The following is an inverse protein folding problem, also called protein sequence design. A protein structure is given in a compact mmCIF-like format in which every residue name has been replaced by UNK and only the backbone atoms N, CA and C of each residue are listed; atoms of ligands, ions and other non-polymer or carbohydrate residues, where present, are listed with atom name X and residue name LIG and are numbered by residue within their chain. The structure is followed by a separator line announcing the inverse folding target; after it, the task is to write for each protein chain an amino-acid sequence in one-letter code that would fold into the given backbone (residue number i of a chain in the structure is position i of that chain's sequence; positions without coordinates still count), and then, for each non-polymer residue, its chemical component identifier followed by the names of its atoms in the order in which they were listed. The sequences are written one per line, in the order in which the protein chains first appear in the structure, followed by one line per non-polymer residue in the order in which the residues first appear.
data_IF_753455508535
#
_entry.id   IF_753455508535
#
_cell.length_a   1.000
_cell.length_b   1.000
_cell.length_c   1.000
_cell.angle_alpha   90.00
_cell.angle_beta   90.00
_cell.angle_gamma   90.00
#
_symmetry.space_group_name_H-M   'P 1'
#
loop_
_entity.id
_entity.type
_entity.pdbx_description
1 polymer ?
#
# COMPACT_ATOMS: atom_id res chain seq x y z
N UNK A 1 -13.74 21.40 10.81
CA UNK A 1 -11.84 21.52 10.85
C UNK A 1 -12.09 22.27 9.50
N UNK A 2 -10.92 23.10 9.86
CA UNK A 2 -10.78 23.73 8.60
C UNK A 2 -9.18 22.70 8.51
N UNK A 3 -9.64 22.53 6.80
CA UNK A 3 -8.27 21.72 5.71
C UNK A 3 -7.18 22.87 5.93
N UNK A 4 -6.23 22.33 6.59
CA UNK A 4 -4.82 23.54 6.30
C UNK A 4 -4.57 23.14 4.93
N UNK A 5 -4.28 24.07 4.34
CA UNK A 5 -3.35 23.35 2.23
C UNK A 5 -2.31 23.88 3.20
N UNK A 6 -1.25 23.53 2.43
CA UNK A 6 -0.22 23.74 2.33
C UNK A 6 0.47 23.15 0.91
N UNK A 7 1.16 24.10 0.18
CA UNK A 7 1.41 24.43 -0.91
C UNK A 7 3.05 24.15 -1.25
N UNK A 8 3.64 23.61 -1.88
CA UNK A 8 5.00 23.59 -2.26
C UNK A 8 5.52 23.75 -3.79
N UNK A 9 5.58 24.45 -4.84
CA UNK A 9 6.35 23.86 -5.81
C UNK A 9 7.88 23.60 -5.71
N UNK A 10 8.52 22.13 -6.30
CA UNK A 10 9.60 21.82 -6.06
C UNK A 10 10.10 21.46 -7.54
N UNK A 11 11.18 20.76 -8.04
CA UNK A 11 11.75 20.26 -9.26
C UNK A 11 12.12 18.93 -8.92
N UNK A 12 11.36 18.00 -9.93
CA UNK A 12 11.87 16.59 -9.88
C UNK A 12 12.92 16.07 -9.88
N UNK A 13 13.98 15.70 -9.36
CA UNK A 13 14.80 14.99 -9.42
C UNK A 13 15.03 14.14 -10.41
N UNK A 14 16.35 13.68 -11.17
CA UNK A 14 16.95 12.64 -11.83
C UNK A 14 16.04 11.25 -12.65
N UNK A 15 15.30 10.97 -11.56
CA UNK A 15 14.29 9.38 -11.62
C UNK A 15 12.39 9.82 -11.52
N UNK A 16 12.64 10.94 -11.15
CA UNK A 16 11.14 11.35 -11.26
C UNK A 16 10.86 11.68 -10.01
N UNK A 17 11.54 11.67 -9.27
CA UNK A 17 11.73 11.64 -7.66
C UNK A 17 11.76 12.87 -7.21
N UNK A 18 10.50 13.25 -6.12
CA UNK A 18 9.96 14.13 -4.92
C UNK A 18 10.81 14.14 -4.18
N UNK A 19 11.36 15.30 -3.50
CA UNK A 19 12.12 15.27 -2.35
C UNK A 19 10.62 16.23 -1.33
N UNK A 20 10.39 15.43 -0.10
CA UNK A 20 9.45 15.89 0.79
C UNK A 20 10.01 16.90 1.63
N UNK A 21 9.10 17.84 1.22
CA UNK A 21 9.80 19.67 2.78
C UNK A 21 9.38 19.09 3.75
N UNK A 22 10.47 19.68 5.14
CA UNK A 22 10.55 19.45 6.15
C UNK A 22 8.89 19.51 6.99
N UNK A 23 8.10 20.59 6.87
CA UNK A 23 7.20 20.86 6.81
C UNK A 23 5.97 19.70 6.45
N UNK A 24 6.03 19.00 5.09
CA UNK A 24 4.97 17.90 4.97
C UNK A 24 5.34 16.96 5.32
N UNK A 25 6.89 16.34 5.82
CA UNK A 25 7.09 15.66 6.71
C UNK A 25 6.60 15.57 8.18
N UNK A 26 6.79 16.24 8.80
CA UNK A 26 6.32 16.94 10.26
C UNK A 26 4.92 16.79 10.26
N UNK A 27 4.27 17.18 9.37
CA UNK A 27 2.70 17.39 9.14
C UNK A 27 2.16 15.64 9.10
N UNK A 28 2.93 14.99 7.85
CA UNK A 28 1.86 13.52 7.50
C UNK A 28 2.56 13.06 8.24
N UNK A 29 4.10 12.81 9.24
CA UNK A 29 4.42 11.94 9.94
C UNK A 29 5.03 10.49 8.98
N UNK A 30 5.37 11.35 8.08
CA UNK A 30 6.19 10.34 6.68
C UNK A 30 7.69 10.67 7.20
N UNK A 31 8.12 10.27 7.65
CA UNK A 31 9.95 10.25 8.00
C UNK A 31 10.80 8.51 7.40
N UNK A 32 11.98 9.03 7.12
CA UNK A 32 12.79 8.19 6.72
C UNK A 32 12.52 6.57 7.09
N UNK A 33 12.44 6.02 6.27
CA UNK A 33 12.17 4.37 6.53
C UNK A 33 10.44 4.11 6.57
N UNK A 34 9.67 4.99 6.73
CA UNK A 34 8.11 4.92 6.63
C UNK A 34 7.64 4.23 5.19
N UNK A 35 7.08 3.34 5.29
CA UNK A 35 5.98 2.60 4.39
C UNK A 35 5.01 3.52 3.97
N UNK A 36 4.97 3.98 2.37
CA UNK A 36 3.80 4.85 1.99
C UNK A 36 3.15 3.87 0.87
N UNK A 37 1.31 4.24 0.29
CA UNK A 37 0.91 4.25 -0.40
C UNK A 37 0.93 5.19 -1.30
N UNK A 38 0.98 5.25 -2.47
CA UNK A 38 0.96 5.95 -3.84
C UNK A 38 -0.16 5.90 -4.67
N UNK A 39 -0.85 6.57 -4.92
CA UNK A 39 -2.22 6.52 -5.90
C UNK A 39 -2.76 7.33 -6.67
N UNK A 40 -2.79 7.10 -8.51
CA UNK A 40 -2.91 7.53 -8.99
C UNK A 40 -4.41 8.47 -9.35
N UNK A 41 -5.06 9.11 -8.75
CA UNK A 41 -6.03 9.72 -9.02
C UNK A 41 -6.51 11.00 -10.22
N UNK A 42 -6.66 10.94 -11.51
CA UNK A 42 -6.97 11.15 -12.59
C UNK A 42 -5.75 11.77 -12.74
N UNK A 43 -5.16 13.20 -12.85
CA UNK A 43 -3.89 13.53 -12.76
C UNK A 43 -2.95 13.78 -11.37
N UNK A 44 -3.13 13.48 -11.06
CA UNK A 44 -2.68 13.57 -9.33
C UNK A 44 -2.30 12.32 -9.37
N UNK A 45 -1.28 12.45 -7.94
CA UNK A 45 -0.56 11.59 -7.11
C UNK A 45 -0.89 11.81 -5.59
N UNK A 46 -1.74 10.85 -5.49
CA UNK A 46 -1.92 11.10 -3.95
C UNK A 46 -0.55 9.91 -2.66
N UNK A 47 -0.07 10.78 -2.36
CA UNK A 47 0.78 9.55 -1.24
C UNK A 47 0.22 9.82 0.05
N UNK A 48 -0.12 8.59 0.94
CA UNK A 48 -0.75 8.26 2.13
C UNK A 48 0.24 7.90 3.19
N UNK A 49 0.48 7.67 4.25
CA UNK A 49 1.37 7.09 5.04
C UNK A 49 0.25 5.56 5.45
N UNK A 50 1.32 4.54 5.13
CA UNK A 50 0.42 3.12 5.22
C UNK A 50 1.05 2.42 6.84
N UNK A 51 -0.48 2.11 6.72
CA UNK A 51 -0.43 1.51 8.19
C UNK A 51 -0.20 0.23 7.67
N UNK A 52 1.10 -0.07 8.17
CA UNK A 52 1.68 -1.62 7.54
C UNK A 52 1.34 -2.73 8.72
N UNK A 53 0.61 -2.63 9.20
CA UNK A 53 0.53 -3.44 10.82
C UNK A 53 -1.34 -4.35 10.15
N UNK A 54 -1.87 -3.16 9.64
CA UNK A 54 -3.44 -2.95 9.90
C UNK A 54 -3.08 -3.68 7.99
N UNK A 55 -2.75 -3.02 6.83
CA UNK A 55 -2.64 -3.67 5.49
C UNK A 55 -2.13 -5.87 6.15
N UNK A 56 -1.39 -6.08 7.15
CA UNK A 56 -1.33 -7.14 7.12
C UNK A 56 -1.90 -8.38 7.46
N UNK A 57 -2.72 -7.63 8.81
CA UNK A 57 -3.91 -7.85 9.42
C UNK A 57 -4.87 -8.21 8.08
N UNK A 58 -5.82 -7.51 7.18
CA UNK A 58 -6.18 -8.07 6.26
C UNK A 58 -6.05 -8.84 5.07
N UNK A 59 -4.28 -9.52 4.84
CA UNK A 59 -4.08 -10.24 4.25
C UNK A 59 -4.29 -11.59 4.98
N UNK A 60 -3.98 -11.33 5.77
CA UNK A 60 -4.13 -12.92 7.43
C UNK A 60 -5.88 -12.88 6.92
N UNK A 61 -6.52 -12.45 7.52
CA UNK A 61 -7.98 -12.25 7.41
C UNK A 61 -8.34 -13.24 6.36
N UNK A 62 -7.70 -12.39 5.43
CA UNK A 62 -8.42 -13.40 3.93
C UNK A 62 -7.63 -14.78 3.38
N UNK A 63 -6.00 -15.00 4.42
CA UNK A 63 -5.59 -16.20 4.00
C UNK A 63 -6.13 -17.19 5.02
N UNK A 64 -7.09 -16.81 6.02
CA UNK A 64 -7.83 -17.49 6.92
C UNK A 64 -9.35 -18.01 6.06
N UNK A 65 -10.10 -16.96 5.84
CA UNK A 65 -11.26 -17.24 4.79
C UNK A 65 -10.65 -18.16 3.67
N UNK A 66 -10.10 -18.26 3.19
CA UNK A 66 -9.25 -19.08 2.17
C UNK A 66 -8.97 -20.41 2.46
N UNK A 67 -8.23 -20.81 3.28
CA UNK A 67 -7.69 -21.72 4.21
C UNK A 67 -8.96 -22.54 4.41
N UNK A 68 -10.33 -21.66 5.22
CA UNK A 68 -11.53 -22.60 6.11
C UNK A 68 -12.81 -23.39 4.57
N UNK A 69 -12.13 -22.62 3.36
CA UNK A 69 -12.67 -23.00 2.10
C UNK A 69 -11.86 -23.87 1.48
N UNK A 70 -10.35 -24.30 1.46
CA UNK A 70 -9.73 -25.31 1.18
C UNK A 70 -10.16 -26.40 1.25
N UNK A 71 -10.02 -27.90 0.84
CA UNK A 71 -10.48 -28.84 1.10
C UNK A 71 -8.67 -29.39 1.31
N UNK A 72 -9.22 -29.99 2.72
CA UNK A 72 -8.17 -30.73 3.69
C UNK A 72 -7.71 -31.70 3.03
N UNK A 73 -6.40 -31.69 2.68
CA UNK A 73 -5.57 -33.16 2.04
C UNK A 73 -5.03 -33.05 0.91
N UNK A 74 -5.53 -31.92 0.18
CA UNK A 74 -5.46 -31.51 -1.24
C UNK A 74 -4.36 -30.08 -1.42
N UNK A 75 -3.25 -30.48 -1.99
CA UNK A 75 -1.97 -29.51 -1.97
C UNK A 75 -2.85 -28.78 -3.20
N UNK A 76 -1.97 -27.01 -3.04
CA UNK A 76 -2.69 -26.25 -4.06
C UNK A 76 -2.12 -26.92 -5.80
N UNK A 77 -1.02 -27.74 -6.19
CA UNK A 77 -0.64 -28.06 -6.90
C UNK A 77 -1.56 -29.68 -7.63
N UNK A 78 -2.10 -30.47 -6.41
CA UNK A 78 -2.89 -31.37 -6.81
C UNK A 78 -3.96 -31.00 -7.09
N UNK A 79 -4.92 -30.06 -6.94
CA UNK A 79 -6.10 -29.20 -7.67
C UNK A 79 -6.15 -28.85 -8.75
N UNK A 80 -4.80 -27.88 -9.15
CA UNK A 80 -4.60 -27.27 -10.49
C UNK A 80 -4.73 -28.66 -11.32
N UNK A 81 -3.58 -29.77 -11.27
CA UNK A 81 -3.14 -31.23 -12.27
C UNK A 81 -4.65 -31.73 -12.19
N UNK A 82 -6.03 -31.60 -11.52
CA UNK A 82 -7.00 -32.41 -11.84
C UNK A 82 -7.83 -31.26 -12.73
N UNK A 83 -8.12 -29.82 -12.46
CA UNK A 83 -8.99 -29.06 -13.05
C UNK A 83 -8.89 -29.02 -14.05
N UNK A 84 -7.20 -29.24 -15.13
CA UNK A 84 -6.32 -28.99 -16.10
C UNK A 84 -6.39 -30.42 -16.80
N UNK A 85 -7.39 -31.65 -16.41
CA UNK A 85 -7.46 -32.95 -16.64
C UNK A 85 -8.54 -33.28 -17.53
#
# INVERSE_FOLDING_TARGET
MKKEVMESISRLGPKGQIVLKKEFRKATGIMPGTVVKERLEGNRIVIEKLDVERELAKVEKIASMVSKKWPKGLSAVQAIREERR
#
